data_IF_579245550882
#
_entry.id   IF_579245550882
#
_cell.length_a   1.000
_cell.length_b   1.000
_cell.length_c   1.000
_cell.angle_alpha   90.00
_cell.angle_beta   90.00
_cell.angle_gamma   90.00
#
_symmetry.space_group_name_H-M   'P 1'
#
loop_
_entity.id
_entity.type
_entity.pdbx_description
1 polymer ?
#
# COMPACT_ATOMS: atom_id res chain seq x y z
N UNK A 1 7.54 24.62 2.47
CA UNK A 1 7.50 23.32 3.09
C UNK A 1 8.73 23.08 3.96
N UNK A 2 8.75 22.21 4.83
CA UNK A 2 9.38 22.28 6.25
C UNK A 2 10.69 21.62 6.29
N UNK A 3 11.28 21.07 4.74
CA UNK A 3 12.28 20.09 4.56
C UNK A 3 12.26 19.67 3.05
N UNK A 4 13.52 20.68 2.31
CA UNK A 4 12.71 20.80 1.27
C UNK A 4 14.03 19.58 0.13
N UNK A 5 14.68 18.93 1.07
CA UNK A 5 15.73 17.87 0.73
C UNK A 5 15.45 16.76 1.28
N UNK A 6 14.24 16.29 1.97
CA UNK A 6 14.22 15.19 3.03
C UNK A 6 13.47 14.26 1.82
N UNK A 7 14.33 13.64 1.56
CA UNK A 7 12.79 11.65 1.26
C UNK A 7 11.72 11.49 2.70
N UNK A 8 10.87 11.14 1.37
CA UNK A 8 9.56 11.07 2.83
C UNK A 8 8.78 10.03 2.33
N UNK A 9 9.05 8.81 2.99
CA UNK A 9 7.84 7.30 3.08
C UNK A 9 7.11 7.76 3.89
N UNK A 10 5.99 6.86 3.16
CA UNK A 10 4.45 6.44 4.40
C UNK A 10 4.87 5.01 4.34
N UNK A 11 4.78 4.57 5.15
CA UNK A 11 3.66 3.58 5.22
C UNK A 11 2.37 3.20 6.34
N UNK A 12 1.92 2.92 6.17
CA UNK A 12 -0.03 2.43 7.02
C UNK A 12 -1.05 1.40 6.30
N UNK A 13 -1.52 1.16 6.71
CA UNK A 13 -2.23 0.81 7.05
C UNK A 13 -3.58 1.18 6.50
N UNK A 14 -4.07 1.64 4.92
CA UNK A 14 -4.73 2.60 4.76
C UNK A 14 -6.62 2.01 4.14
N UNK A 15 -6.66 0.47 4.40
CA UNK A 15 -7.95 -0.09 4.38
C UNK A 15 -8.44 0.45 3.07
N UNK A 16 -7.71 0.70 1.90
CA UNK A 16 -8.42 2.04 0.84
C UNK A 16 -8.84 0.75 -0.21
N UNK A 17 -10.06 -0.08 -0.28
CA UNK A 17 -9.91 -0.34 -2.01
C UNK A 17 -9.49 -0.15 -3.64
N UNK A 18 -8.82 -0.18 -4.12
CA UNK A 18 -8.58 0.25 -5.48
C UNK A 18 -7.93 -0.81 -6.47
N UNK A 19 -8.02 -1.15 -7.84
CA UNK A 19 -8.10 -1.96 -8.89
C UNK A 19 -6.15 -2.00 -8.98
N UNK A 20 -5.73 -0.68 -8.49
CA UNK A 20 -4.36 -0.74 -9.01
C UNK A 20 -3.56 -1.45 -7.80
N UNK A 21 -4.07 -1.99 -7.07
CA UNK A 21 -2.96 -2.61 -5.57
C UNK A 21 -4.33 -4.05 -5.99
N UNK A 22 -5.29 -4.16 -6.43
CA UNK A 22 -5.34 -5.90 -6.94
C UNK A 22 -6.78 -5.83 -5.95
N UNK A 23 -7.20 -5.20 -5.93
CA UNK A 23 -9.01 -5.51 -5.58
C UNK A 23 -9.91 -5.50 -6.68
N UNK A 24 -10.70 -5.70 -6.12
CA UNK A 24 -11.89 -6.41 -7.52
C UNK A 24 -12.82 -4.95 -7.84
N UNK A 25 -12.55 -3.62 -6.70
CA UNK A 25 -13.70 -2.86 -6.60
C UNK A 25 -12.85 -1.25 -6.34
N UNK A 26 -13.41 -0.44 -7.13
CA UNK A 26 -12.55 0.76 -6.08
C UNK A 26 -13.74 1.17 -5.25
N UNK A 27 -13.21 1.64 -4.03
CA UNK A 27 -13.92 2.28 -3.24
C UNK A 27 -13.65 4.12 -3.10
N UNK A 28 -14.46 4.74 -2.70
CA UNK A 28 -14.08 6.50 -2.60
C UNK A 28 -12.77 6.45 -2.15
N UNK A 29 -12.48 6.30 -0.85
CA UNK A 29 -10.91 6.40 -0.25
C UNK A 29 -10.02 5.81 -1.21
N UNK A 30 -10.25 4.45 -1.69
CA UNK A 30 -9.32 4.10 -2.40
C UNK A 30 -8.68 5.04 -3.61
N UNK A 31 -9.88 5.92 -4.75
CA UNK A 31 -9.91 6.94 -5.52
C UNK A 31 -8.97 8.65 -4.68
N UNK A 32 -9.62 8.23 -4.11
CA UNK A 32 -8.90 9.81 -3.24
C UNK A 32 -7.80 9.32 -2.84
N UNK A 33 -6.85 8.16 -1.79
CA UNK A 33 -5.61 7.65 -1.66
C UNK A 33 -4.74 7.82 -3.29
N UNK A 34 -5.44 7.29 -4.27
CA UNK A 34 -4.41 7.15 -5.83
C UNK A 34 -4.09 8.28 -6.27
N UNK A 35 -5.84 9.11 -6.17
CA UNK A 35 -5.67 10.72 -6.70
C UNK A 35 -4.31 11.38 -5.77
N UNK A 36 -4.28 11.21 -5.10
CA UNK A 36 -3.65 12.27 -3.91
C UNK A 36 -2.35 11.96 -3.73
N UNK A 37 -1.75 10.85 -3.58
CA UNK A 37 -0.71 9.81 -3.98
C UNK A 37 -0.20 11.12 -5.11
N UNK A 38 -0.47 10.47 -6.50
CA UNK A 38 -0.05 10.87 -7.36
C UNK A 38 0.16 12.44 -7.43
N UNK A 39 -0.80 13.31 -7.29
CA UNK A 39 -1.02 14.82 -7.06
C UNK A 39 0.35 15.35 -6.23
N UNK A 40 0.78 14.61 -5.33
CA UNK A 40 1.74 14.80 -4.55
C UNK A 40 3.28 14.59 -4.83
N UNK A 41 3.43 13.63 -5.85
CA UNK A 41 4.73 12.80 -6.98
C UNK A 41 4.36 11.63 -6.07
N UNK A 42 3.98 11.19 -5.08
CA UNK A 42 4.35 9.77 -4.43
C UNK A 42 3.70 8.56 -5.53
N UNK A 43 4.95 7.42 -5.43
CA UNK A 43 4.79 6.35 -6.05
C UNK A 43 4.80 5.18 -5.08
N UNK A 44 3.58 4.59 -5.24
CA UNK A 44 3.48 2.73 -4.62
C UNK A 44 4.61 2.06 -4.62
N UNK A 45 5.38 1.75 -3.83
CA UNK A 45 6.50 0.82 -3.87
C UNK A 45 6.00 -0.80 -3.52
N UNK A 46 4.50 -0.83 -2.85
CA UNK A 46 4.16 -2.56 -3.19
C UNK A 46 4.93 -3.47 -4.23
N UNK A 47 5.29 -4.76 -4.15
CA UNK A 47 4.35 -5.72 -5.40
C UNK A 47 3.15 -6.09 -5.21
N UNK A 48 2.56 -5.37 -5.77
CA UNK A 48 0.82 -5.96 -5.10
C UNK A 48 0.57 -7.21 -5.66
N UNK A 49 1.16 -8.28 -6.38
CA UNK A 49 0.94 -9.36 -6.58
C UNK A 49 1.52 -10.17 -5.67
N UNK A 50 1.45 -9.64 -4.28
CA UNK A 50 2.16 -9.99 -2.99
C UNK A 50 0.99 -9.83 -2.07
N UNK A 51 0.08 -10.00 -1.16
CA UNK A 51 -0.26 -9.67 -0.51
C UNK A 51 -0.19 -9.19 1.36
N UNK A 52 -0.48 -8.21 1.26
CA UNK A 52 -0.31 -7.55 2.76
C UNK A 52 -1.12 -8.21 3.98
N UNK A 53 -2.20 -8.39 3.47
CA UNK A 53 -3.03 -9.12 4.52
C UNK A 53 -3.81 -10.64 3.91
N UNK A 54 -3.75 -11.71 5.25
CA UNK A 54 -3.83 -12.83 4.71
C UNK A 54 -5.55 -13.04 4.78
N UNK A 55 -6.25 -14.04 4.51
CA UNK A 55 -7.39 -13.92 4.50
C UNK A 55 -7.52 -15.54 5.75
N UNK A 56 -7.87 -15.09 6.56
CA UNK A 56 -8.12 -15.92 8.01
C UNK A 56 -9.00 -16.89 7.70
N UNK A 57 -9.91 -16.93 7.31
CA UNK A 57 -11.15 -17.91 6.99
C UNK A 57 -11.75 -18.17 5.63
N UNK A 58 -12.60 -19.20 4.85
CA UNK A 58 -13.07 -19.43 3.59
C UNK A 58 -13.62 -18.37 2.74
N UNK A 59 -14.45 -16.95 3.50
CA UNK A 59 -15.08 -16.11 2.87
C UNK A 59 -14.22 -14.68 2.26
N UNK A 60 -12.77 -14.61 3.49
CA UNK A 60 -11.97 -13.72 3.08
C UNK A 60 -10.69 -14.02 2.35
N UNK A 61 -10.57 -12.78 1.01
CA UNK A 61 -9.57 -13.17 0.17
C UNK A 61 -8.18 -12.71 0.59
N UNK A 62 -7.30 -12.67 0.34
CA UNK A 62 -5.94 -12.16 0.34
C UNK A 62 -6.21 -10.80 0.14
N UNK A 63 -5.72 -9.54 0.69
CA UNK A 63 -5.55 -8.35 -0.01
C UNK A 63 -4.47 -7.21 0.41
N UNK A 64 -4.80 -6.29 -0.07
CA UNK A 64 -3.16 -5.46 0.13
C UNK A 64 -4.23 -3.67 0.52
N UNK A 65 -4.44 -4.36 2.20
CA UNK A 65 -4.76 -2.86 2.21
C UNK A 65 -3.84 -2.01 3.61
N UNK A 66 -2.61 -2.41 3.39
CA UNK A 66 -1.03 -1.69 3.32
C UNK A 66 -0.19 -1.12 2.34
N UNK A 67 0.18 -0.15 2.43
CA UNK A 67 1.11 0.50 1.52
C UNK A 67 2.21 1.32 1.64
N UNK A 68 3.28 1.02 0.98
CA UNK A 68 4.47 2.12 1.34
C UNK A 68 4.30 2.78 0.27
N UNK A 69 4.45 4.24 0.63
CA UNK A 69 4.80 5.45 -0.56
C UNK A 69 5.80 6.11 -0.07
N UNK A 70 6.16 6.39 -1.44
CA UNK A 70 7.52 6.96 -1.59
C UNK A 70 7.88 8.57 -2.38
N UNK A 71 7.97 9.43 -2.67
CA UNK A 71 8.33 10.64 -3.12
C UNK A 71 9.34 10.31 -4.47
N UNK A 72 9.92 9.28 -4.12
CA UNK A 72 11.05 9.13 -5.32
C UNK A 72 11.64 7.26 -5.19
N UNK A 73 12.36 7.07 -6.01
CA UNK A 73 12.40 5.89 -5.97
C UNK A 73 13.99 5.65 -5.09
N UNK A 74 13.25 5.64 -4.07
CA UNK A 74 14.20 5.42 -2.73
C UNK A 74 14.16 4.39 -1.87
N UNK A 75 12.98 3.28 -1.95
CA UNK A 75 12.60 2.05 -1.70
C UNK A 75 13.04 1.00 -2.27
N UNK A 76 14.97 0.16 -2.20
CA UNK A 76 15.39 -0.68 -3.07
C UNK A 76 14.82 -1.95 -3.02
N UNK A 77 14.65 -2.57 -1.58
CA UNK A 77 14.73 -3.92 -1.06
C UNK A 77 12.93 -4.13 -0.62
N UNK A 78 11.82 -3.23 -1.37
CA UNK A 78 10.53 -4.10 -0.54
C UNK A 78 10.07 -5.52 -0.71
N UNK A 79 9.65 -6.10 0.01
CA UNK A 79 9.10 -7.70 0.06
C UNK A 79 8.13 -7.63 1.25
N UNK A 80 6.95 -8.63 1.34
CA UNK A 80 6.48 -8.92 2.67
C UNK A 80 7.07 -10.09 3.22
N UNK A 81 7.10 -9.97 4.48
CA UNK A 81 7.54 -10.86 4.69
C UNK A 81 6.60 -12.09 5.05
N UNK A 82 7.28 -13.18 4.82
CA UNK A 82 6.74 -14.57 4.68
C UNK A 82 5.96 -15.51 6.00
N UNK A 83 6.26 -14.44 7.48
CA UNK A 83 5.48 -14.61 8.57
C UNK A 83 4.86 -13.66 8.93
N UNK A 84 3.75 -13.40 9.15
CA UNK A 84 2.93 -12.48 9.66
C UNK A 84 2.86 -11.58 11.06
N UNK A 85 3.76 -12.80 11.64
CA UNK A 85 4.10 -12.88 13.14
C UNK A 85 2.72 -13.08 14.48
N UNK A 86 1.43 -13.78 13.84
CA UNK A 86 0.50 -14.20 14.57
C UNK A 86 -0.50 -12.95 14.18
N UNK A 87 -0.01 -12.48 13.21
CA UNK A 87 -1.55 -11.17 12.62
C UNK A 87 -1.69 -11.74 11.04
N UNK A 88 -3.36 -11.42 11.04
CA UNK A 88 -3.27 -11.29 9.58
C UNK A 88 -3.02 -10.39 8.22
N UNK A 89 -2.07 -9.56 9.11
CA UNK A 89 -0.76 -8.48 8.52
C UNK A 89 0.41 -9.44 8.21
#
# INVERSE_FOLDING_TARGET
MLYPTDHIIIGEDFNAKHTNWNYTTNSMRGNDLQATMEAYGFYLQNNIATPTRIGLHVKQRDTNPDFTWADGPHVHDWHVATDPWGSDH
#
